data_IF_332949137821
#
_entry.id   IF_332949137821
#
_cell.length_a   1.000
_cell.length_b   1.000
_cell.length_c   1.000
_cell.angle_alpha   90.00
_cell.angle_beta   90.00
_cell.angle_gamma   90.00
#
_symmetry.space_group_name_H-M   'P 1'
#
loop_
_entity.id
_entity.type
_entity.pdbx_description
1 polymer ?
#
# COMPACT_ATOMS: atom_id res chain seq x y z
N UNK A 1 -19.80 -7.47 -1.19
CA UNK A 1 -18.68 -7.21 -0.10
C UNK A 1 -18.22 -8.68 -0.17
N UNK A 2 -17.15 -8.58 0.19
CA UNK A 2 -16.34 -10.20 0.61
C UNK A 2 -15.38 -9.74 1.70
N UNK A 3 -15.91 -11.61 2.13
CA UNK A 3 -15.11 -11.69 3.30
C UNK A 3 -14.08 -13.22 3.37
N UNK A 4 -12.74 -13.18 3.91
CA UNK A 4 -12.23 -14.60 3.83
C UNK A 4 -12.37 -14.86 5.10
N UNK A 5 -12.47 -16.36 5.15
CA UNK A 5 -12.86 -17.07 6.32
C UNK A 5 -11.83 -18.36 5.86
N UNK A 6 -10.71 -18.45 6.63
CA UNK A 6 -9.31 -19.30 6.63
C UNK A 6 -9.17 -19.39 4.56
N UNK A 7 -9.18 -20.38 4.08
CA UNK A 7 -8.78 -20.09 2.41
C UNK A 7 -9.85 -19.74 1.91
N UNK A 8 -11.11 -20.02 2.47
CA UNK A 8 -12.27 -19.45 1.53
C UNK A 8 -12.52 -18.12 1.47
N UNK A 9 -12.59 -17.71 0.07
CA UNK A 9 -13.40 -16.29 -0.26
C UNK A 9 -14.92 -16.12 -0.10
N UNK A 10 -15.43 -15.34 0.63
CA UNK A 10 -17.23 -15.41 0.24
C UNK A 10 -17.42 -13.92 -0.46
N UNK A 11 -18.50 -13.98 -0.72
CA UNK A 11 -18.95 -13.11 -1.83
C UNK A 11 -20.80 -12.65 -1.27
N UNK A 12 -20.67 -11.79 -0.64
CA UNK A 12 -21.90 -11.51 -0.48
C UNK A 12 -22.67 -10.61 -1.11
N UNK A 13 -24.02 -11.13 -1.59
CA UNK A 13 -24.35 -9.89 -3.10
C UNK A 13 -25.77 -11.00 -2.55
N UNK A 14 -26.71 -9.69 -3.37
CA UNK A 14 -28.25 -9.47 -4.32
C UNK A 14 -28.38 -9.95 -5.15
N UNK A 15 -29.19 -10.78 -5.83
CA UNK A 15 -29.79 -11.30 -7.12
C UNK A 15 -30.32 -10.22 -7.56
N UNK A 16 -30.34 -9.04 -8.22
CA UNK A 16 -30.88 -7.84 -8.80
C UNK A 16 -32.27 -8.49 -9.91
N UNK A 17 -31.71 -9.16 -10.86
CA UNK A 17 -32.11 -9.84 -11.98
C UNK A 17 -32.02 -11.13 -12.32
N UNK A 18 -33.01 -11.82 -12.48
CA UNK A 18 -33.01 -13.65 -12.86
C UNK A 18 -32.26 -14.82 -11.78
N UNK A 19 -31.95 -16.09 -11.65
CA UNK A 19 -31.40 -16.80 -10.40
C UNK A 19 -29.64 -16.87 -10.92
N UNK A 20 -29.31 -17.60 -9.78
CA UNK A 20 -28.41 -18.51 -9.62
C UNK A 20 -28.35 -19.61 -9.43
N UNK A 21 -27.50 -20.59 -9.45
CA UNK A 21 -27.62 -21.62 -9.46
C UNK A 21 -26.40 -22.60 -9.03
N UNK A 22 -26.16 -23.34 -7.73
CA UNK A 22 -25.24 -24.73 -7.81
C UNK A 22 -24.64 -24.88 -9.10
N UNK A 23 -23.17 -24.82 -9.46
CA UNK A 23 -22.86 -25.19 -10.51
C UNK A 23 -22.42 -24.33 -11.54
N UNK A 24 -23.05 -22.93 -11.81
CA UNK A 24 -23.31 -22.32 -13.03
C UNK A 24 -22.14 -21.27 -13.12
N UNK A 25 -21.63 -21.62 -13.98
CA UNK A 25 -20.73 -20.42 -14.59
C UNK A 25 -20.64 -18.92 -14.40
N UNK A 26 -19.98 -18.29 -13.41
CA UNK A 26 -20.13 -16.95 -13.50
C UNK A 26 -18.82 -16.10 -13.96
N UNK A 27 -19.40 -14.86 -14.55
CA UNK A 27 -18.29 -13.87 -14.86
C UNK A 27 -18.16 -12.80 -13.72
N UNK A 28 -17.05 -12.56 -13.47
CA UNK A 28 -16.97 -11.69 -12.23
C UNK A 28 -15.91 -10.31 -12.69
N UNK A 29 -16.89 -9.37 -12.21
CA UNK A 29 -16.27 -8.04 -12.94
C UNK A 29 -15.94 -7.08 -11.82
N UNK A 30 -14.95 -6.24 -11.91
CA UNK A 30 -14.51 -5.30 -10.96
C UNK A 30 -14.92 -3.97 -11.25
N UNK A 31 -15.40 -3.08 -10.40
CA UNK A 31 -15.45 -1.23 -11.06
C UNK A 31 -13.31 -1.31 -10.77
N UNK A 32 -13.51 -1.00 -12.46
CA UNK A 32 -11.85 -0.86 -12.45
C UNK A 32 -11.80 0.10 -11.73
N UNK A 33 -12.48 1.48 -12.28
CA UNK A 33 -11.30 2.84 -11.42
C UNK A 33 -11.85 2.62 -10.28
N UNK A 34 -12.48 2.12 -9.28
CA UNK A 34 -12.36 2.26 -7.78
C UNK A 34 -10.94 1.22 -8.03
N UNK A 35 -10.98 0.20 -8.37
CA UNK A 35 -9.62 -0.47 -8.44
C UNK A 35 -8.25 0.46 -8.32
N UNK A 36 -8.44 1.02 -9.94
CA UNK A 36 -6.95 2.03 -9.77
C UNK A 36 -6.74 3.04 -9.01
N UNK A 37 -7.98 3.42 -8.24
CA UNK A 37 -7.48 4.59 -7.34
C UNK A 37 -7.19 4.17 -5.66
N UNK A 38 -8.24 2.70 -5.45
CA UNK A 38 -7.37 1.70 -4.59
C UNK A 38 -5.65 1.16 -4.59
N UNK A 39 -5.60 0.79 -5.82
CA UNK A 39 -3.66 0.71 -6.12
C UNK A 39 -3.23 2.26 -5.98
N UNK A 40 -3.66 3.08 -6.71
CA UNK A 40 -3.11 4.36 -6.21
C UNK A 40 -2.90 5.01 -4.67
N UNK A 41 -3.66 4.52 -4.32
CA UNK A 41 -3.60 4.76 -2.94
C UNK A 41 -2.97 4.07 -1.47
N UNK A 42 -2.90 2.90 -2.29
CA UNK A 42 -2.15 1.73 -1.23
C UNK A 42 -0.74 2.25 -1.38
N UNK A 43 -0.40 2.05 -2.76
CA UNK A 43 1.45 2.57 -3.38
C UNK A 43 1.49 4.42 -2.65
N UNK A 44 0.79 4.90 -2.56
CA UNK A 44 0.97 6.13 -1.82
C UNK A 44 1.22 5.86 -0.57
N UNK A 45 0.50 5.07 0.17
CA UNK A 45 0.89 4.73 1.36
C UNK A 45 1.93 4.51 1.45
N UNK A 46 2.56 3.45 1.23
CA UNK A 46 4.20 3.25 0.68
C UNK A 46 5.27 4.24 1.70
N UNK A 47 4.61 4.83 0.04
CA UNK A 47 5.64 6.15 -0.35
C UNK A 47 5.61 7.23 1.27
N UNK A 48 4.65 7.53 1.30
CA UNK A 48 4.38 8.37 2.66
C UNK A 48 4.84 7.39 3.56
N UNK A 49 5.03 6.23 4.03
CA UNK A 49 5.62 5.57 5.26
C UNK A 49 7.13 5.59 4.78
N UNK A 50 7.39 5.28 3.91
CA UNK A 50 9.05 5.86 4.23
C UNK A 50 9.48 7.25 3.79
N UNK A 51 9.03 8.49 3.32
CA UNK A 51 8.55 9.80 3.36
C UNK A 51 9.09 10.22 4.49
N UNK A 52 7.54 9.37 5.43
CA UNK A 52 7.53 10.05 6.93
C UNK A 52 9.20 9.79 7.41
N UNK A 53 9.52 8.42 7.38
CA UNK A 53 10.60 8.06 8.04
C UNK A 53 12.10 8.57 8.03
N UNK A 54 12.34 9.20 6.84
CA UNK A 54 13.19 9.56 5.88
C UNK A 54 13.34 10.98 6.74
N UNK A 55 11.86 11.54 6.92
CA UNK A 55 12.27 13.15 7.25
C UNK A 55 12.22 13.51 8.97
N UNK A 56 11.17 12.37 9.52
CA UNK A 56 11.28 12.47 11.08
C UNK A 56 11.78 11.37 11.69
N UNK A 57 12.60 10.26 11.31
CA UNK A 57 13.40 8.99 11.87
C UNK A 57 12.92 8.19 11.77
N UNK A 58 13.85 6.82 11.73
CA UNK A 58 13.35 5.33 11.70
C UNK A 58 12.72 4.90 12.79
N UNK A 59 12.10 5.62 14.17
CA UNK A 59 11.16 5.37 14.84
C UNK A 59 9.70 5.14 14.24
N UNK A 60 9.58 6.29 13.24
CA UNK A 60 8.16 6.01 12.52
C UNK A 60 8.07 4.43 12.43
N UNK A 61 6.49 3.95 12.45
CA UNK A 61 6.07 2.60 12.75
C UNK A 61 4.45 3.05 12.58
N UNK A 62 4.20 2.11 11.34
CA UNK A 62 2.81 1.62 11.04
C UNK A 62 2.06 1.41 12.30
N UNK A 63 0.90 2.09 12.28
CA UNK A 63 0.07 1.35 13.82
C UNK A 63 -1.68 1.64 12.91
N UNK A 64 -1.71 1.71 12.37
CA UNK A 64 -3.60 1.30 11.68
C UNK A 64 -2.55 2.31 9.87
N UNK A 65 -3.66 1.35 8.84
CA UNK A 65 -4.17 2.08 7.89
C UNK A 65 -5.23 1.91 7.47
N UNK A 66 -5.84 2.62 6.70
CA UNK A 66 -7.26 3.39 5.57
C UNK A 66 -6.55 3.55 4.04
N UNK A 67 -7.58 2.42 3.45
CA UNK A 67 -7.10 2.35 2.11
C UNK A 67 -8.63 1.94 1.31
N UNK A 68 -8.90 3.48 0.90
CA UNK A 68 -9.90 3.22 -0.04
C UNK A 68 -9.84 3.87 -1.37
N UNK A 69 -10.68 3.81 -2.12
CA UNK A 69 -10.98 4.79 -3.49
C UNK A 69 -10.59 6.39 -3.59
N UNK A 70 -11.33 6.43 -2.55
CA UNK A 70 -11.88 8.15 -1.72
C UNK A 70 -10.11 8.86 -1.74
N UNK A 71 -9.65 8.36 -0.85
CA UNK A 71 -8.33 8.44 0.35
C UNK A 71 -7.74 7.32 0.99
N UNK A 72 -7.02 7.84 1.33
CA UNK A 72 -5.93 6.96 2.05
C UNK A 72 -5.49 7.67 3.90
N UNK A 73 -5.86 6.54 5.15
CA UNK A 73 -5.10 7.39 6.77
C UNK A 73 -3.75 6.67 6.80
N UNK A 74 -3.15 6.75 7.32
CA UNK A 74 -2.01 6.35 7.65
C UNK A 74 -1.70 6.66 9.29
N UNK A 75 -1.92 5.72 10.13
CA UNK A 75 -1.12 6.22 11.60
C UNK A 75 -0.19 5.45 11.81
N UNK A 76 0.83 6.05 12.59
CA UNK A 76 1.84 5.69 13.00
C UNK A 76 2.28 6.73 14.26
N UNK A 77 3.42 6.40 14.71
CA UNK A 77 4.20 6.33 16.16
C UNK A 77 5.07 7.57 15.76
N UNK A 78 4.64 8.88 16.62
CA UNK A 78 5.52 10.11 16.60
C UNK A 78 5.26 10.63 17.90
N UNK A 79 5.98 11.06 18.54
CA UNK A 79 6.07 11.90 19.41
C UNK A 79 5.24 13.37 20.00
N UNK A 80 5.65 14.23 18.78
CA UNK A 80 5.26 15.71 18.45
C UNK A 80 4.16 15.63 17.00
N UNK A 81 3.49 16.99 16.81
CA UNK A 81 2.54 16.86 15.58
C UNK A 81 4.10 17.48 14.84
N UNK A 82 3.86 16.91 13.32
CA UNK A 82 4.49 17.16 11.98
C UNK A 82 4.49 19.01 11.76
N UNK A 83 5.50 19.47 11.79
CA UNK A 83 5.87 20.97 11.56
C UNK A 83 5.59 21.47 10.15
N UNK A 84 5.35 22.27 9.72
CA UNK A 84 4.98 22.48 8.12
C UNK A 84 6.08 22.47 7.40
N UNK A 85 7.11 22.73 8.20
CA UNK A 85 8.49 22.45 6.92
C UNK A 85 8.75 20.83 6.55
N UNK A 86 8.38 20.18 7.67
CA UNK A 86 8.20 18.73 7.55
C UNK A 86 7.41 18.24 6.48
N UNK A 87 6.14 18.78 6.76
CA UNK A 87 5.11 18.67 5.60
C UNK A 87 5.11 18.23 4.31
N UNK A 88 5.67 19.62 4.32
CA UNK A 88 6.55 20.77 2.92
C UNK A 88 7.07 19.07 2.46
N UNK A 89 8.32 18.99 2.85
CA UNK A 89 9.60 17.69 2.83
C UNK A 89 8.47 16.66 1.99
N UNK A 90 7.95 16.58 3.41
CA UNK A 90 7.35 14.69 3.16
C UNK A 90 6.52 14.57 1.71
N UNK A 91 5.42 15.87 1.74
CA UNK A 91 4.58 15.75 0.32
C UNK A 91 5.77 15.97 -1.11
N UNK A 92 6.94 16.65 -1.14
CA UNK A 92 8.01 16.88 -1.55
C UNK A 92 8.36 15.64 -2.49
N UNK A 93 9.05 14.74 -1.34
CA UNK A 93 9.64 13.87 -1.28
C UNK A 93 8.53 12.49 -2.37
N UNK A 94 7.27 12.06 -1.75
CA UNK A 94 6.42 11.52 -2.13
C UNK A 94 6.30 11.84 -3.98
N UNK A 95 5.93 13.11 -4.22
CA UNK A 95 5.89 13.57 -5.64
C UNK A 95 7.33 13.46 -6.41
N UNK A 96 8.26 13.47 -5.62
CA UNK A 96 9.36 13.00 -6.30
C UNK A 96 9.80 11.80 -6.48
N UNK A 97 9.53 10.96 -5.91
CA UNK A 97 9.31 9.20 -6.56
C UNK A 97 8.70 9.61 -7.46
N UNK A 98 6.80 9.61 -7.32
CA UNK A 98 5.46 9.66 -8.52
C UNK A 98 6.10 10.49 -9.33
N UNK A 99 7.17 11.19 -10.05
CA UNK A 99 7.45 11.77 -11.01
C UNK A 99 8.77 11.11 -11.50
N UNK A 100 9.39 10.91 -10.49
CA UNK A 100 10.60 9.81 -11.57
C UNK A 100 10.15 8.89 -12.05
N UNK A 101 8.90 8.39 -12.11
CA UNK A 101 8.07 7.25 -13.28
C UNK A 101 8.90 5.49 -13.30
N UNK A 102 9.05 5.19 -11.88
CA UNK A 102 9.75 3.56 -11.89
C UNK A 102 8.63 2.97 -11.84
N UNK A 103 9.29 1.62 -12.53
CA UNK A 103 8.08 0.56 -12.47
C UNK A 103 8.19 0.12 -10.91
N UNK A 104 6.77 -0.37 -10.60
CA UNK A 104 6.96 -0.67 -8.91
C UNK A 104 7.01 -2.87 -9.24
N UNK A 105 8.23 -3.31 -8.70
CA UNK A 105 8.33 -4.90 -8.53
C UNK A 105 7.70 -5.81 -7.24
N UNK A 106 7.61 -6.69 -7.96
CA UNK A 106 6.97 -7.68 -6.58
C UNK A 106 7.56 -8.76 -6.90
N UNK A 107 8.42 -9.54 -5.68
CA UNK A 107 9.12 -10.81 -5.75
C UNK A 107 8.43 -11.62 -4.36
N UNK A 108 8.29 -12.86 -4.56
CA UNK A 108 8.28 -13.84 -3.46
C UNK A 108 9.66 -14.63 -3.14
N UNK A 109 9.57 -14.68 -1.70
CA UNK A 109 10.28 -14.57 -1.18
C UNK A 109 10.97 -15.46 0.53
N UNK A 110 11.17 -16.17 0.94
CA UNK A 110 11.09 -16.20 2.47
C UNK A 110 11.26 -14.67 3.26
N UNK A 111 10.86 -14.71 4.65
CA UNK A 111 10.89 -13.75 5.35
C UNK A 111 12.65 -13.50 5.88
N UNK A 112 13.56 -14.47 5.48
CA UNK A 112 14.86 -13.63 5.89
C UNK A 112 15.48 -13.40 4.78
N UNK A 113 15.14 -13.38 3.81
CA UNK A 113 15.42 -12.76 2.28
C UNK A 113 15.08 -11.38 2.29
N UNK A 114 13.66 -11.33 2.67
CA UNK A 114 12.96 -9.99 2.99
C UNK A 114 13.79 -8.69 3.55
N UNK A 115 14.07 -9.27 4.79
CA UNK A 115 14.67 -8.63 5.76
C UNK A 115 16.07 -8.43 5.42
N UNK A 116 16.52 -9.24 5.11
CA UNK A 116 18.35 -9.20 4.64
C UNK A 116 18.46 -8.08 3.08
N UNK A 117 17.07 -7.44 2.56
CA UNK A 117 17.21 -6.79 1.29
C UNK A 117 16.35 -5.54 2.26
N UNK A 118 16.26 -5.11 3.93
CA UNK A 118 15.84 -4.45 4.14
C UNK A 118 14.02 -3.93 4.15
N UNK A 119 13.45 -5.11 3.89
CA UNK A 119 11.91 -4.97 3.39
C UNK A 119 11.40 -4.45 5.19
N UNK A 120 10.50 -3.66 5.30
CA UNK A 120 9.88 -3.32 6.42
C UNK A 120 9.10 -4.36 6.13
N UNK A 121 8.76 -4.72 7.91
CA UNK A 121 7.57 -5.88 7.89
C UNK A 121 6.81 -5.38 9.10
N UNK A 122 5.49 -5.29 8.76
CA UNK A 122 4.84 -4.91 9.96
C UNK A 122 4.80 -5.80 11.12
N UNK A 123 4.71 -5.16 12.14
CA UNK A 123 4.90 -5.49 13.41
C UNK A 123 4.16 -6.22 14.17
N UNK A 124 3.78 -7.70 14.62
CA UNK A 124 2.66 -8.65 14.51
C UNK A 124 2.44 -9.45 14.19
N UNK A 125 2.23 -8.98 13.06
CA UNK A 125 2.30 -10.02 11.93
C UNK A 125 2.73 -11.49 11.69
N UNK A 126 2.46 -12.84 11.86
CA UNK A 126 3.04 -13.90 11.48
C UNK A 126 3.07 -14.14 10.25
N UNK A 127 4.13 -14.54 9.38
CA UNK A 127 4.28 -14.49 8.39
C UNK A 127 4.66 -15.97 8.21
N UNK A 128 4.30 -16.45 7.08
CA UNK A 128 4.32 -17.88 6.52
C UNK A 128 5.50 -18.35 6.00
N UNK A 129 6.04 -19.31 5.66
CA UNK A 129 7.09 -19.74 4.57
C UNK A 129 7.81 -18.52 3.37
N UNK A 130 6.56 -18.00 2.95
CA UNK A 130 7.11 -17.12 1.81
C UNK A 130 6.50 -15.84 2.02
N UNK A 131 6.61 -14.62 1.72
CA UNK A 131 6.18 -13.20 1.87
C UNK A 131 6.34 -12.47 0.49
N UNK A 132 5.76 -11.80 0.25
CA UNK A 132 5.59 -11.41 -1.14
C UNK A 132 5.96 -10.19 -0.47
N UNK A 133 6.98 -9.09 -1.39
CA UNK A 133 7.98 -8.11 -1.25
C UNK A 133 7.35 -7.26 -2.14
N UNK A 134 7.29 -5.39 -1.88
CA UNK A 134 6.81 -4.90 -2.82
C UNK A 134 7.69 -3.41 -2.99
N UNK A 135 8.80 -3.18 -4.13
CA UNK A 135 9.61 -2.21 -4.33
C UNK A 135 9.26 -1.35 -4.86
N UNK A 136 9.17 0.12 -4.57
CA UNK A 136 8.87 1.12 -5.05
C UNK A 136 9.69 2.11 -5.00
N UNK A 137 10.03 3.07 -6.29
CA UNK A 137 11.10 4.30 -6.60
C UNK A 137 12.23 3.83 -6.86
N UNK A 138 12.76 3.47 -7.83
CA UNK A 138 14.22 3.13 -8.21
C UNK A 138 15.19 3.97 -8.05
N UNK A 139 16.32 3.69 -7.09
CA UNK A 139 17.40 4.43 -6.60
C UNK A 139 18.44 3.84 -7.15
N UNK A 140 20.04 4.64 -6.89
CA UNK A 140 21.11 3.88 -7.77
C UNK A 140 21.53 2.87 -6.28
N UNK A 141 21.66 2.76 -5.28
CA UNK A 141 21.61 1.37 -4.49
C UNK A 141 20.91 0.61 -4.11
N UNK A 142 18.98 0.68 -4.95
CA UNK A 142 17.79 -0.26 -4.17
C UNK A 142 16.49 0.56 -4.67
N UNK A 143 15.90 0.47 -4.03
CA UNK A 143 14.62 1.10 -4.11
C UNK A 143 14.37 2.16 -2.80
N UNK A 144 13.77 2.86 -3.04
CA UNK A 144 12.88 4.21 -2.06
C UNK A 144 11.93 3.66 -0.96
N UNK A 145 10.85 2.58 -1.38
CA UNK A 145 10.55 1.27 -0.17
C UNK A 145 10.45 0.30 -0.58
N UNK A 146 10.85 -0.80 0.53
CA UNK A 146 10.62 -2.24 0.00
C UNK A 146 9.72 -2.11 1.32
N UNK A 147 9.14 -3.24 1.50
CA UNK A 147 7.67 -3.58 2.29
C UNK A 147 7.39 -4.61 2.27
N UNK A 148 6.60 -5.47 3.29
CA UNK A 148 5.94 -6.59 2.50
C UNK A 148 4.78 -6.58 2.63
N UNK A 149 3.65 -6.49 1.69
CA UNK A 149 2.64 -6.30 1.68
C UNK A 149 2.15 -7.29 0.52
N UNK A 150 0.59 -8.19 0.72
CA UNK A 150 -0.22 -8.88 -0.14
C UNK A 150 -1.18 -8.21 -1.13
N UNK A 151 -1.16 -6.78 -0.67
CA UNK A 151 -1.88 -5.95 -1.50
C UNK A 151 -2.10 -5.71 -2.73
N UNK A 152 -3.38 -4.69 -3.53
CA UNK A 152 -2.44 -4.68 -5.05
C UNK A 152 -1.90 -2.98 -4.97
N UNK A 153 -1.03 -2.98 -6.05
CA UNK A 153 -0.55 -1.46 -6.03
C UNK A 153 -0.41 -1.55 -7.91
N UNK A 154 0.05 -0.14 -7.56
CA UNK A 154 0.21 0.54 -9.43
C UNK A 154 1.40 -0.40 -9.99
N UNK A 155 1.53 -0.25 -11.36
CA UNK A 155 2.55 -0.82 -12.24
C UNK A 155 4.09 0.34 -12.03
N UNK A 156 3.53 1.96 -11.98
CA UNK A 156 4.44 2.55 -12.24
C UNK A 156 4.20 3.27 -11.10
N UNK A 157 4.72 4.22 -10.56
CA UNK A 157 5.03 5.30 -9.67
C UNK A 157 4.36 6.16 -9.56
N UNK A 158 4.40 6.54 -11.65
CA UNK A 158 3.47 7.53 -11.57
C UNK A 158 2.05 7.56 -11.64
N UNK A 159 1.88 6.15 -11.90
CA UNK A 159 0.07 5.98 -11.79
C UNK A 159 -0.45 6.26 -10.36
N UNK A 160 0.27 6.95 -9.37
CA UNK A 160 -0.29 7.13 -8.12
C UNK A 160 -0.77 8.19 -8.47
N UNK A 161 -0.69 9.06 -9.14
CA UNK A 161 -1.12 11.00 -9.18
C UNK A 161 -0.48 11.88 -8.18
N UNK A 162 -0.58 13.01 -8.23
CA UNK A 162 -0.26 14.24 -7.48
C UNK A 162 -0.67 13.80 -5.64
N UNK A 163 0.24 13.64 -4.83
CA UNK A 163 -0.18 13.55 -3.60
C UNK A 163 -0.07 14.77 -2.82
N UNK A 164 -0.98 14.55 -1.77
CA UNK A 164 -0.82 15.52 -0.67
C UNK A 164 -1.53 14.87 0.58
N UNK A 165 -0.59 15.57 1.38
CA UNK A 165 -1.44 15.12 3.20
C UNK A 165 -2.07 16.96 3.01
N UNK A 166 -3.81 15.94 3.63
CA UNK A 166 -4.77 17.35 3.51
C UNK A 166 -4.96 17.64 4.85
N UNK A 167 -4.52 16.36 5.79
CA UNK A 167 -4.82 17.25 7.56
C UNK A 167 -4.23 15.96 8.10
N UNK A 168 -3.36 16.45 9.68
CA UNK A 168 -2.88 15.42 10.16
C UNK A 168 -3.54 16.13 12.02
N UNK A 169 -3.83 14.66 12.43
CA UNK A 169 -4.30 14.96 13.67
C UNK A 169 -3.51 13.56 14.59
N UNK A 170 -3.29 14.30 16.23
CA UNK A 170 -2.54 13.65 17.36
C UNK A 170 -3.85 13.05 18.21
#
# INVERSE_FOLDING_TARGET
TQKKMGDLFVHYGKVEKGSISIGQSVNLEIDVLKRNNSKANHSATHLLHESLRRTLGKHVTQKGSLVSPERLRFDFSHNKPIEKEEMTKINNIVNDVVTGSTDVQTRIMTPKEAVNMGALALFGEKYGEEVRVVFMGKENNGFFSTELCGGTHVKNTKEVGKFKVISQSS
#
